data_IF_580248193846
#
_entry.id   IF_580248193846
#
_cell.length_a   1.000
_cell.length_b   1.000
_cell.length_c   1.000
_cell.angle_alpha   90.00
_cell.angle_beta   90.00
_cell.angle_gamma   90.00
#
_symmetry.space_group_name_H-M   'P 1'
#
loop_
_entity.id
_entity.type
_entity.pdbx_description
1 polymer ?
#
# COMPACT_ATOMS: atom_id res chain seq x y z
N UNK A 1 -8.99 4.99 -3.74
CA UNK A 1 -8.51 4.63 -2.42
C UNK A 1 -9.65 3.80 -1.63
N UNK A 2 -10.76 4.52 -1.36
CA UNK A 2 -11.89 4.15 -0.46
C UNK A 2 -12.57 2.67 -0.65
N UNK A 3 -12.93 2.75 -2.00
CA UNK A 3 -13.21 1.24 -2.48
C UNK A 3 -12.26 0.37 -2.29
N UNK A 4 -10.87 0.41 -2.79
CA UNK A 4 -9.55 -0.57 -2.35
C UNK A 4 -9.26 -0.85 -0.30
N UNK A 5 -9.68 0.39 -0.20
CA UNK A 5 -9.79 0.47 1.48
C UNK A 5 -11.11 -0.77 1.85
N UNK A 6 -12.18 -0.55 1.56
CA UNK A 6 -13.16 -1.56 2.48
C UNK A 6 -13.04 -2.65 1.40
N UNK A 7 -12.56 -2.74 0.08
CA UNK A 7 -12.38 -4.43 -0.10
C UNK A 7 -11.49 -4.81 0.96
N UNK A 8 -10.34 -4.20 1.15
CA UNK A 8 -9.11 -5.38 1.71
C UNK A 8 -9.42 -5.14 3.01
N UNK A 9 -10.91 -4.20 3.89
CA UNK A 9 -11.19 -4.12 5.39
C UNK A 9 -10.25 -4.46 6.19
N UNK A 10 -9.37 -5.85 6.82
CA UNK A 10 -8.95 -5.92 7.99
C UNK A 10 -7.93 -7.45 7.40
N UNK A 11 -7.88 -7.78 6.23
CA UNK A 11 -7.16 -8.29 5.45
C UNK A 11 -6.01 -8.04 4.94
N UNK A 12 -5.01 -9.00 5.41
CA UNK A 12 -3.57 -8.76 4.93
C UNK A 12 -3.51 -8.85 3.33
N UNK A 13 -4.47 -9.66 2.45
CA UNK A 13 -4.43 -9.78 0.58
C UNK A 13 -5.86 -9.60 0.73
N UNK A 14 -6.20 -9.20 -0.91
CA UNK A 14 -7.83 -8.71 -1.22
C UNK A 14 -8.47 -9.53 -1.54
N UNK A 15 -8.11 -11.06 -1.61
CA UNK A 15 -9.20 -12.03 -1.97
C UNK A 15 -8.97 -13.28 -1.42
N UNK A 16 -7.20 -13.30 -1.17
CA UNK A 16 -7.34 -14.84 0.10
C UNK A 16 -6.33 -14.91 0.72
N UNK A 17 -5.89 -15.55 1.65
CA UNK A 17 -4.80 -15.82 2.92
C UNK A 17 -3.52 -15.27 2.13
N UNK A 18 -3.22 -15.40 1.23
CA UNK A 18 -2.36 -15.91 -0.05
C UNK A 18 -1.68 -14.40 -0.51
N UNK A 19 -0.91 -14.39 -1.19
CA UNK A 19 -1.05 -13.03 -2.41
C UNK A 19 -1.10 -13.18 -3.63
N UNK A 20 -1.89 -12.39 -4.15
CA UNK A 20 -2.22 -12.69 -5.41
C UNK A 20 -1.65 -11.91 -6.59
N UNK A 21 -1.99 -11.70 -7.79
CA UNK A 21 -1.34 -11.31 -9.08
C UNK A 21 -2.54 -10.12 -9.00
N UNK A 22 -3.64 -9.97 -8.66
CA UNK A 22 -4.10 -8.71 -7.99
C UNK A 22 -3.34 -7.62 -6.93
N UNK A 23 -3.10 -8.24 -5.49
CA UNK A 23 -2.08 -7.75 -4.52
C UNK A 23 -0.71 -7.02 -5.36
N UNK A 24 -0.74 -7.64 -6.11
CA UNK A 24 1.01 -6.98 -6.71
C UNK A 24 0.37 -5.64 -7.50
N UNK A 25 -0.63 -6.14 -8.93
CA UNK A 25 -1.82 -4.30 -9.02
C UNK A 25 -1.54 -3.60 -8.30
N UNK A 26 -1.98 -4.05 -7.26
CA UNK A 26 -2.74 -3.57 -6.64
C UNK A 26 -1.42 -2.41 -5.86
N UNK A 27 -0.47 -2.96 -5.22
CA UNK A 27 0.97 -2.30 -4.63
C UNK A 27 1.45 -1.62 -5.55
N UNK A 28 1.81 -1.95 -6.96
CA UNK A 28 2.33 -0.95 -7.58
C UNK A 28 2.21 0.25 -7.86
N UNK A 29 0.46 0.61 -7.53
CA UNK A 29 0.28 2.24 -7.81
C UNK A 29 0.43 2.54 -6.51
N UNK A 30 -0.07 2.41 -5.47
CA UNK A 30 -0.18 2.64 -4.08
C UNK A 30 1.20 2.66 -3.55
N UNK A 31 2.36 1.98 -3.86
CA UNK A 31 3.93 2.25 -3.39
C UNK A 31 4.09 3.35 -4.38
N UNK A 32 3.90 3.93 -4.93
CA UNK A 32 4.04 5.24 -5.96
C UNK A 32 3.41 6.08 -4.84
N UNK A 33 2.29 6.18 -4.16
CA UNK A 33 2.00 7.50 -3.61
C UNK A 33 2.39 7.26 -1.92
N UNK A 34 2.23 6.21 -1.19
CA UNK A 34 1.79 6.03 -0.07
C UNK A 34 3.77 5.32 0.60
N UNK A 35 4.38 4.90 -0.38
CA UNK A 35 6.18 4.85 0.40
C UNK A 35 6.87 5.36 -0.79
N UNK A 36 7.36 6.44 -1.53
CA UNK A 36 7.72 7.20 -1.78
C UNK A 36 7.76 8.18 -0.52
N UNK A 37 8.92 8.58 -0.34
CA UNK A 37 9.82 9.54 0.10
C UNK A 37 10.24 10.59 -0.31
N UNK A 38 10.41 11.79 -0.53
CA UNK A 38 11.04 12.76 -0.59
C UNK A 38 12.32 13.63 0.56
N UNK A 39 13.18 13.18 0.01
CA UNK A 39 14.49 14.01 1.23
C UNK A 39 13.97 15.32 1.99
N UNK A 40 13.64 16.20 1.28
CA UNK A 40 12.80 17.65 0.99
C UNK A 40 12.32 17.49 2.18
N UNK A 41 10.97 16.65 2.42
CA UNK A 41 9.69 16.52 3.34
C UNK A 41 8.72 16.80 2.86
N UNK A 42 8.75 17.08 1.16
CA UNK A 42 7.76 17.09 0.70
C UNK A 42 6.60 16.00 0.30
N UNK A 43 5.10 16.17 0.49
CA UNK A 43 4.51 15.41 0.58
C UNK A 43 3.33 16.30 -0.25
N UNK A 44 3.01 15.76 -1.22
CA UNK A 44 1.44 16.48 -2.15
C UNK A 44 0.34 15.76 -1.72
N UNK A 45 -0.88 16.66 -1.54
CA UNK A 45 -1.93 15.67 -1.56
C UNK A 45 -2.37 14.69 -1.91
N UNK A 46 -1.95 14.07 -2.76
CA UNK A 46 -2.92 12.92 -3.20
C UNK A 46 -2.10 11.83 -2.23
N UNK A 47 -0.38 12.03 -1.67
CA UNK A 47 0.32 11.17 -0.81
C UNK A 47 -0.38 11.26 0.48
N UNK A 48 -1.11 12.57 1.09
CA UNK A 48 -1.40 12.89 2.70
C UNK A 48 -2.62 12.13 2.15
N UNK A 49 -3.47 12.23 1.64
CA UNK A 49 -4.40 11.71 1.55
C UNK A 49 -4.66 10.05 1.72
N UNK A 50 -3.60 9.56 0.71
CA UNK A 50 -3.76 7.71 0.79
C UNK A 50 -3.03 7.74 1.86
N UNK A 51 -2.18 8.26 2.50
CA UNK A 51 -1.80 7.86 4.10
C UNK A 51 -3.20 7.76 5.44
N UNK A 52 -4.20 8.75 4.80
CA UNK A 52 -5.54 8.54 5.72
C UNK A 52 -5.72 7.04 5.71
N UNK A 53 -5.68 6.48 4.72
CA UNK A 53 -6.18 4.77 5.17
C UNK A 53 -5.49 4.23 5.08
N UNK A 54 -5.35 3.67 6.83
CA UNK A 54 -4.02 3.14 7.50
C UNK A 54 -3.83 1.45 7.35
N UNK A 55 -5.15 0.81 6.45
CA UNK A 55 -5.37 -0.27 6.27
C UNK A 55 -4.55 -0.26 4.99
N UNK A 56 -4.27 0.28 3.82
CA UNK A 56 -3.68 0.56 2.48
C UNK A 56 -2.13 0.66 2.86
N UNK A 57 -1.67 1.73 3.64
CA UNK A 57 -0.31 1.74 4.26
C UNK A 57 0.14 0.79 4.60
N UNK A 58 -0.56 -0.11 5.85
CA UNK A 58 0.01 -1.44 6.13
C UNK A 58 0.25 -2.44 5.43
N UNK A 59 -0.60 -2.48 4.28
CA UNK A 59 -0.65 -3.54 3.40
C UNK A 59 0.07 -3.28 2.48
N UNK A 60 0.99 -2.15 2.03
CA UNK A 60 1.95 -1.81 1.41
C UNK A 60 3.50 -2.06 2.11
N UNK A 61 3.56 -1.81 3.48
CA UNK A 61 3.93 -1.99 4.18
C UNK A 61 4.34 -3.65 4.27
N UNK A 62 3.41 -4.63 4.34
CA UNK A 62 3.70 -5.88 4.58
C UNK A 62 4.40 -6.26 3.10
N UNK A 63 4.27 -6.25 2.00
CA UNK A 63 4.32 -6.02 0.82
C UNK A 63 5.75 -5.83 0.77
N UNK A 64 6.02 -4.42 1.04
CA UNK A 64 7.74 -4.39 1.55
C UNK A 64 8.35 -5.15 1.71
N UNK A 65 7.69 -5.69 3.39
CA UNK A 65 8.72 -6.77 4.30
C UNK A 65 8.45 -7.61 3.91
N UNK A 66 8.14 -8.42 3.16
CA UNK A 66 7.79 -9.62 2.42
C UNK A 66 8.92 -9.77 1.23
N UNK A 67 8.76 -9.37 -0.19
CA UNK A 67 9.36 -9.40 -1.22
C UNK A 67 10.44 -8.15 -1.50
N UNK A 68 10.27 -7.33 -0.53
CA UNK A 68 11.54 -6.31 -0.91
C UNK A 68 12.44 -6.10 0.20
N UNK A 69 12.64 -7.24 0.92
CA UNK A 69 14.05 -6.79 2.05
C UNK A 69 15.17 -6.72 1.31
N UNK A 70 15.77 -6.12 1.82
CA UNK A 70 17.34 -5.54 1.30
C UNK A 70 18.12 -7.02 1.73
N UNK A 71 19.10 -7.69 0.69
CA UNK A 71 20.03 -9.12 1.03
C UNK A 71 21.25 -8.20 1.70
#
# INVERSE_FOLDING_TARGET
LQSLSTLLADKNFFFSEQHTSFDAAVYSHLCEFISVRFDCGFENVFTKQAKTYQNLVQFCQRIEDQFYQEK
#
